data_IF_345498004975
#
_entry.id   IF_345498004975
#
_cell.length_a   1.000
_cell.length_b   1.000
_cell.length_c   1.000
_cell.angle_alpha   90.00
_cell.angle_beta   90.00
_cell.angle_gamma   90.00
#
_symmetry.space_group_name_H-M   'P 1'
#
loop_
_entity.id
_entity.type
_entity.pdbx_description
1 polymer ?
#
# COMPACT_ATOMS: atom_id res chain seq x y z
N UNK A 1 35.68 -21.55 57.41
CA UNK A 1 34.38 -20.88 56.86
C UNK A 1 34.31 -20.21 55.00
N UNK A 2 35.74 -19.45 54.45
CA UNK A 2 35.89 -18.78 53.86
C UNK A 2 35.26 -19.76 52.37
N UNK A 3 35.87 -20.86 52.59
CA UNK A 3 35.39 -21.84 50.75
C UNK A 3 33.87 -22.30 50.89
N UNK A 4 32.83 -22.09 51.97
CA UNK A 4 31.92 -22.12 51.59
C UNK A 4 30.55 -21.08 51.40
N UNK A 5 31.55 -20.01 51.30
CA UNK A 5 30.70 -18.63 50.63
C UNK A 5 31.10 -18.59 49.25
N UNK A 6 32.68 -19.13 48.77
CA UNK A 6 32.45 -19.13 47.56
C UNK A 6 31.72 -19.91 46.78
N UNK A 7 31.35 -21.65 47.27
CA UNK A 7 30.52 -21.92 46.76
C UNK A 7 28.85 -21.98 46.66
N UNK A 8 28.48 -20.99 47.98
CA UNK A 8 27.11 -20.06 47.56
C UNK A 8 27.22 -19.56 46.56
N UNK A 9 27.94 -18.18 46.48
CA UNK A 9 27.92 -17.53 45.63
C UNK A 9 28.10 -17.60 44.21
N UNK A 10 28.87 -19.03 44.12
CA UNK A 10 28.86 -19.76 42.29
C UNK A 10 27.55 -20.47 42.23
N UNK A 11 26.86 -20.62 43.02
CA UNK A 11 25.38 -21.63 42.92
C UNK A 11 24.77 -20.11 42.48
N UNK A 12 24.44 -19.04 43.28
CA UNK A 12 23.79 -18.07 42.99
C UNK A 12 23.86 -17.50 41.76
N UNK A 13 24.88 -17.14 41.15
CA UNK A 13 25.87 -16.67 39.49
C UNK A 13 25.19 -17.86 38.54
N UNK A 14 24.82 -19.20 38.84
CA UNK A 14 24.60 -20.17 38.08
C UNK A 14 23.18 -20.27 37.81
N UNK A 15 22.24 -20.06 38.98
CA UNK A 15 20.84 -19.91 38.89
C UNK A 15 20.14 -18.77 38.58
N UNK A 16 20.94 -17.44 38.67
CA UNK A 16 20.53 -16.19 37.82
C UNK A 16 21.01 -16.44 36.64
N UNK A 17 21.95 -17.12 35.98
CA UNK A 17 22.14 -17.62 34.12
C UNK A 17 21.07 -18.34 33.84
N UNK A 18 20.52 -19.25 34.63
CA UNK A 18 19.52 -20.22 34.06
C UNK A 18 18.17 -18.98 33.79
N UNK A 19 17.85 -18.58 34.41
CA UNK A 19 16.53 -17.78 34.71
C UNK A 19 17.02 -16.65 33.64
N UNK A 20 17.85 -16.02 33.08
CA UNK A 20 18.48 -15.46 32.13
C UNK A 20 17.97 -16.18 30.66
N UNK A 21 18.40 -17.34 30.45
CA UNK A 21 18.39 -18.12 29.33
C UNK A 21 17.11 -18.65 28.76
N UNK A 22 16.11 -18.69 30.46
CA UNK A 22 14.58 -19.26 30.18
C UNK A 22 13.76 -18.01 29.59
N UNK A 23 14.17 -16.99 30.37
CA UNK A 23 13.83 -15.38 30.25
C UNK A 23 13.33 -15.14 28.60
N UNK A 24 14.38 -15.12 28.10
CA UNK A 24 15.16 -14.89 26.65
C UNK A 24 14.37 -15.63 25.77
N UNK A 25 14.46 -17.33 26.11
CA UNK A 25 13.96 -18.07 25.45
C UNK A 25 12.09 -18.45 25.25
N UNK A 26 11.67 -17.23 26.43
CA UNK A 26 10.43 -17.17 25.79
C UNK A 26 9.76 -16.10 25.61
N UNK A 27 10.57 -14.85 25.47
CA UNK A 27 10.23 -13.74 25.04
C UNK A 27 10.76 -14.10 22.84
N UNK A 28 11.67 -14.83 22.58
CA UNK A 28 11.44 -15.62 21.66
C UNK A 28 10.40 -15.79 21.03
N UNK A 29 9.94 -16.81 21.98
CA UNK A 29 8.40 -17.30 21.23
C UNK A 29 7.25 -16.69 21.50
N UNK A 30 7.27 -15.39 22.24
CA UNK A 30 6.12 -14.68 21.98
C UNK A 30 6.30 -13.89 20.55
N UNK A 31 7.69 -13.32 20.42
CA UNK A 31 7.86 -12.17 19.22
C UNK A 31 7.35 -13.14 18.27
N UNK A 32 8.02 -14.22 17.82
CA UNK A 32 7.60 -15.32 17.02
C UNK A 32 6.09 -15.65 16.45
N UNK A 33 5.18 -15.84 18.00
CA UNK A 33 3.81 -15.76 17.49
C UNK A 33 2.87 -14.32 17.26
N UNK A 34 3.77 -13.45 17.17
CA UNK A 34 3.10 -11.99 16.83
C UNK A 34 3.79 -10.98 15.53
N UNK A 35 4.62 -11.98 14.82
CA UNK A 35 4.47 -11.72 13.52
C UNK A 35 4.02 -12.95 12.24
N UNK A 36 2.92 -13.66 12.73
CA UNK A 36 2.20 -14.61 12.02
C UNK A 36 0.49 -14.36 11.87
N UNK A 37 0.14 -13.95 10.97
CA UNK A 37 -1.68 -13.48 10.65
C UNK A 37 -2.17 -14.67 10.80
N UNK A 38 -3.67 -14.51 11.60
CA UNK A 38 -4.01 -15.97 12.01
C UNK A 38 -4.59 -16.21 10.51
N UNK A 39 -3.53 -17.52 10.02
CA UNK A 39 -4.24 -18.73 9.24
C UNK A 39 -5.45 -18.83 9.48
N UNK A 40 -6.87 -18.45 8.92
CA UNK A 40 -7.95 -19.17 8.53
C UNK A 40 -7.77 -20.26 8.07
N UNK A 41 -7.97 -21.20 8.89
CA UNK A 41 -8.15 -22.91 8.31
C UNK A 41 -9.36 -23.29 7.87
N UNK A 42 -9.94 -22.23 6.63
CA UNK A 42 -10.76 -23.01 5.87
C UNK A 42 -10.54 -23.60 4.47
N UNK A 43 -10.82 -24.94 4.80
CA UNK A 43 -10.33 -25.68 3.85
C UNK A 43 -10.97 -25.06 2.11
N UNK A 44 -10.00 -24.13 1.66
CA UNK A 44 -10.75 -23.42 0.52
C UNK A 44 -10.59 -24.60 -1.19
N UNK A 45 -11.47 -25.30 -0.77
CA UNK A 45 -11.74 -25.93 -2.55
C UNK A 45 -11.20 -25.71 -3.80
N UNK A 46 -10.48 -26.29 -4.62
CA UNK A 46 -9.50 -25.74 -5.62
C UNK A 46 -10.78 -24.74 -6.33
N UNK A 47 -10.70 -23.44 -6.72
CA UNK A 47 -11.74 -23.26 -7.43
C UNK A 47 -11.37 -22.92 -9.26
N UNK A 48 -11.95 -23.63 -9.33
CA UNK A 48 -11.85 -23.23 -11.02
C UNK A 48 -11.28 -21.73 -11.60
N UNK A 49 -10.61 -21.82 -12.47
CA UNK A 49 -10.18 -20.87 -13.45
C UNK A 49 -11.29 -19.79 -13.21
N UNK A 50 -10.75 -18.49 -12.10
CA UNK A 50 -11.51 -17.42 -12.43
C UNK A 50 -11.41 -16.93 -14.01
N UNK A 51 -12.46 -16.21 -14.12
CA UNK A 51 -12.47 -15.53 -15.65
C UNK A 51 -11.67 -14.33 -15.41
N UNK A 52 -11.02 -13.84 -16.35
CA UNK A 52 -10.27 -12.18 -16.14
C UNK A 52 -11.00 -11.24 -15.58
N UNK A 53 -12.37 -11.32 -16.18
CA UNK A 53 -13.51 -10.28 -14.85
C UNK A 53 -13.62 -10.38 -13.91
N UNK A 54 -13.50 -11.69 -13.08
CA UNK A 54 -13.35 -11.96 -11.40
C UNK A 54 -12.66 -10.80 -10.88
N UNK A 55 -10.86 -10.27 -11.35
CA UNK A 55 -10.30 -9.74 -10.61
C UNK A 55 -10.92 -7.98 -10.77
N UNK A 56 -12.05 -7.51 -10.92
CA UNK A 56 -12.26 -6.61 -10.74
C UNK A 56 -12.90 -6.14 -9.08
N UNK A 57 -11.26 -5.06 -8.59
CA UNK A 57 -11.79 -5.23 -7.04
C UNK A 57 -12.97 -4.07 -6.71
N UNK A 58 -13.06 -4.17 -5.24
CA UNK A 58 -13.86 -3.15 -4.78
C UNK A 58 -13.04 -1.60 -5.04
N UNK A 59 -12.12 -1.64 -5.37
CA UNK A 59 -11.14 -0.41 -5.71
C UNK A 59 -10.96 0.25 -7.06
N UNK A 60 -12.07 -0.66 -8.18
CA UNK A 60 -11.38 -0.26 -9.80
C UNK A 60 -12.79 1.06 -10.37
N UNK A 61 -13.82 0.78 -9.50
CA UNK A 61 -15.22 2.34 -9.44
C UNK A 61 -14.45 3.13 -9.25
N UNK A 62 -13.38 3.31 -8.05
CA UNK A 62 -13.17 4.19 -7.61
C UNK A 62 -11.81 5.23 -8.51
N UNK A 63 -10.76 4.17 -9.41
CA UNK A 63 -9.86 4.42 -10.31
C UNK A 63 -11.01 5.21 -11.40
N UNK A 64 -11.96 4.44 -11.84
CA UNK A 64 -13.08 4.91 -12.93
C UNK A 64 -13.35 6.40 -12.50
N UNK A 65 -13.92 6.60 -11.38
CA UNK A 65 -14.29 7.84 -10.91
C UNK A 65 -13.26 9.04 -11.08
N UNK A 66 -11.71 9.08 -10.72
CA UNK A 66 -10.57 9.63 -10.93
C UNK A 66 -10.46 9.85 -12.27
N UNK A 67 -10.51 8.93 -13.15
CA UNK A 67 -10.32 9.15 -14.57
C UNK A 67 -11.52 9.70 -15.23
N UNK A 68 -12.72 9.71 -14.89
CA UNK A 68 -13.77 10.54 -15.16
C UNK A 68 -13.59 12.02 -14.54
N UNK A 69 -12.98 12.32 -13.52
CA UNK A 69 -12.63 13.69 -13.29
C UNK A 69 -11.89 14.34 -13.86
N UNK A 70 -10.45 13.63 -13.85
CA UNK A 70 -9.69 14.08 -14.71
C UNK A 70 -9.82 14.28 -16.11
N UNK A 71 -10.91 13.66 -16.76
CA UNK A 71 -11.64 14.40 -17.81
C UNK A 71 -12.02 15.50 -17.87
N UNK A 72 -12.65 15.69 -16.80
CA UNK A 72 -13.53 16.81 -16.48
C UNK A 72 -12.84 17.95 -16.31
N UNK A 73 -11.69 18.15 -15.75
CA UNK A 73 -10.63 18.73 -15.16
C UNK A 73 -9.49 19.06 -17.09
N UNK A 74 -9.38 18.33 -17.33
CA UNK A 74 -8.50 18.40 -18.77
C UNK A 74 -9.69 19.39 -19.64
N UNK A 75 -10.69 19.20 -19.82
CA UNK A 75 -12.16 19.74 -20.57
C UNK A 75 -12.02 21.51 -19.89
N UNK A 76 -12.30 21.50 -18.52
CA UNK A 76 -12.08 22.56 -18.00
C UNK A 76 -10.92 23.78 -18.08
N UNK A 77 -10.08 22.69 -17.96
CA UNK A 77 -8.57 23.54 -18.79
C UNK A 77 -8.65 24.01 -20.09
N UNK A 78 -8.97 23.14 -21.09
CA UNK A 78 -9.20 23.32 -22.60
C UNK A 78 -10.15 24.92 -22.76
N UNK A 79 -11.28 24.68 -21.65
CA UNK A 79 -12.37 26.25 -21.69
C UNK A 79 -11.70 27.71 -20.86
N UNK A 80 -10.18 27.84 -20.14
CA UNK A 80 -9.76 28.68 -19.45
C UNK A 80 -9.85 29.89 -20.51
N UNK A 81 -10.18 30.29 -21.72
CA UNK A 81 -9.94 31.06 -22.24
C UNK A 81 -11.51 32.31 -22.43
N UNK A 82 -11.23 33.09 -21.55
CA UNK A 82 -11.21 34.83 -21.20
C UNK A 82 -11.66 35.29 -19.54
N UNK A 83 -10.90 36.27 -19.36
CA UNK A 83 -11.32 37.06 -18.32
C UNK A 83 -11.45 36.90 -16.53
N UNK A 84 -12.42 37.26 -15.55
CA UNK A 84 -12.45 36.70 -14.48
C UNK A 84 -12.58 35.70 -14.58
N UNK A 85 -13.37 34.37 -14.86
CA UNK A 85 -13.29 32.65 -15.16
C UNK A 85 -11.92 32.31 -13.98
N UNK A 86 -10.67 32.84 -14.85
CA UNK A 86 -9.03 32.28 -14.61
C UNK A 86 -9.11 32.08 -13.28
N UNK A 87 -9.82 33.02 -12.23
CA UNK A 87 -9.16 32.73 -10.56
C UNK A 87 -10.18 31.69 -10.17
N UNK A 88 -11.29 31.46 -10.53
CA UNK A 88 -12.55 30.54 -10.54
C UNK A 88 -11.96 29.19 -10.86
N UNK A 89 -11.23 29.03 -12.13
CA UNK A 89 -10.79 27.76 -12.57
C UNK A 89 -9.51 27.21 -12.06
N UNK A 90 -8.54 28.02 -11.75
CA UNK A 90 -7.46 27.57 -11.03
C UNK A 90 -7.65 27.18 -8.93
N UNK A 91 -9.09 27.82 -8.81
CA UNK A 91 -9.77 27.00 -7.71
C UNK A 91 -10.30 26.08 -8.37
N UNK A 92 -11.20 25.50 -8.99
CA UNK A 92 -11.32 24.30 -9.32
C UNK A 92 -10.86 22.93 -9.55
N UNK A 93 -9.53 23.66 -10.30
CA UNK A 93 -8.58 22.78 -10.79
C UNK A 93 -7.96 22.47 -9.34
N UNK A 94 -7.61 23.27 -8.47
CA UNK A 94 -6.96 22.78 -7.56
C UNK A 94 -7.79 21.60 -6.16
N UNK A 95 -9.15 22.11 -6.43
CA UNK A 95 -10.47 21.36 -6.03
C UNK A 95 -10.29 19.95 -6.56
N UNK A 96 -10.10 19.57 -7.98
CA UNK A 96 -10.54 18.34 -8.61
C UNK A 96 -9.04 17.77 -8.22
N UNK A 97 -8.08 18.75 -8.15
CA UNK A 97 -6.44 17.58 -8.13
C UNK A 97 -6.93 17.12 -6.65
N UNK A 98 -7.23 17.88 -5.81
CA UNK A 98 -7.42 16.79 -4.22
C UNK A 98 -8.48 16.14 -4.53
N UNK A 99 -9.37 16.00 -4.67
CA UNK A 99 -10.35 15.27 -5.14
C UNK A 99 -9.65 14.22 -5.85
N UNK A 100 -9.24 13.87 -6.69
CA UNK A 100 -8.62 12.84 -7.64
C UNK A 100 -7.36 12.32 -6.80
N UNK A 101 -6.86 12.86 -6.16
CA UNK A 101 -5.82 12.42 -5.16
C UNK A 101 -5.98 11.31 -4.22
N UNK A 102 -7.42 12.22 -3.63
CA UNK A 102 -8.03 11.16 -2.30
C UNK A 102 -8.48 9.82 -3.24
N UNK A 103 -9.35 9.98 -4.28
CA UNK A 103 -9.79 8.94 -4.98
C UNK A 103 -8.56 7.91 -5.25
N UNK A 104 -7.92 8.34 -5.73
CA UNK A 104 -6.15 7.31 -5.76
C UNK A 104 -6.04 6.78 -4.27
N UNK A 105 -5.66 7.82 -3.39
CA UNK A 105 -5.58 7.47 -2.00
C UNK A 105 -6.36 6.20 -1.23
N UNK A 106 -7.46 6.63 -1.69
CA UNK A 106 -8.86 5.34 -1.43
C UNK A 106 -8.52 3.96 -2.02
N UNK A 107 -8.63 4.40 -3.62
CA UNK A 107 -8.20 3.25 -4.47
C UNK A 107 -6.92 2.43 -4.14
N UNK A 108 -6.08 3.18 -4.27
CA UNK A 108 -4.87 2.32 -3.58
C UNK A 108 -4.51 1.79 -1.79
N UNK A 109 -5.46 2.33 -1.04
CA UNK A 109 -5.14 2.05 -0.06
C UNK A 109 -6.50 0.60 0.27
N UNK A 110 -7.48 0.74 -0.38
CA UNK A 110 -8.55 -0.66 -0.60
C UNK A 110 -7.98 -1.76 -1.29
N UNK A 111 -7.36 -1.95 -2.40
CA UNK A 111 -6.59 -2.29 -3.53
C UNK A 111 -5.55 -3.13 -2.98
N UNK A 112 -4.94 -3.10 -2.29
CA UNK A 112 -3.67 -3.67 -1.77
C UNK A 112 -2.06 -3.58 -3.17
N UNK A 113 -2.45 -2.47 -3.26
CA UNK A 113 -1.44 -1.92 -4.55
C UNK A 113 -0.30 -0.15 -3.95
N UNK A 114 -0.40 -0.12 -2.79
CA UNK A 114 0.13 1.04 -2.49
C UNK A 114 1.26 1.12 -1.58
N UNK A 115 2.22 2.18 -2.10
CA UNK A 115 3.75 2.35 -1.03
C UNK A 115 3.83 3.85 -1.56
N UNK A 116 4.71 4.58 -1.04
CA UNK A 116 5.10 5.76 -0.87
C UNK A 116 4.94 6.62 -2.79
N UNK A 117 5.94 5.55 -3.55
CA UNK A 117 6.42 5.63 -4.97
C UNK A 117 4.60 6.35 -5.97
N UNK A 118 3.47 6.08 -5.22
CA UNK A 118 2.27 6.73 -5.87
C UNK A 118 1.64 7.85 -5.64
N UNK A 119 2.21 7.78 -4.36
CA UNK A 119 2.23 9.51 -3.84
C UNK A 119 3.36 10.33 -4.28
N UNK A 120 4.12 10.23 -4.49
CA UNK A 120 5.26 10.50 -5.45
C UNK A 120 4.96 10.73 -6.80
N UNK A 121 4.46 9.67 -7.41
CA UNK A 121 4.04 9.84 -8.60
C UNK A 121 3.15 11.14 -9.11
N UNK A 122 2.03 11.04 -7.87
CA UNK A 122 1.21 11.95 -7.65
C UNK A 122 1.00 13.41 -7.40
N UNK A 123 2.02 13.67 -6.28
CA UNK A 123 2.31 15.23 -6.08
C UNK A 123 3.48 15.55 -7.31
N UNK A 124 4.25 14.82 -7.92
CA UNK A 124 5.07 15.01 -8.82
C UNK A 124 4.10 15.88 -10.42
N UNK A 125 3.35 14.75 -10.70
CA UNK A 125 2.11 15.29 -11.77
C UNK A 125 1.71 16.31 -11.44
N UNK A 126 0.88 16.55 -10.25
CA UNK A 126 0.36 17.63 -9.76
C UNK A 126 1.12 19.29 -10.07
N UNK A 127 2.85 18.99 -9.67
CA UNK A 127 3.63 19.90 -9.50
C UNK A 127 3.88 20.25 -10.98
N UNK A 128 4.79 19.32 -11.60
CA UNK A 128 4.50 19.43 -13.81
C UNK A 128 3.46 20.46 -13.99
N UNK A 129 1.94 20.01 -14.01
CA UNK A 129 0.82 21.04 -14.38
C UNK A 129 0.65 22.27 -13.92
N UNK A 130 1.11 22.90 -12.57
CA UNK A 130 1.42 23.58 -12.06
C UNK A 130 2.15 24.86 -12.94
N UNK A 131 2.61 24.23 -13.82
CA UNK A 131 3.50 25.23 -14.85
C UNK A 131 3.14 25.61 -15.83
N UNK A 132 2.68 27.29 -16.18
CA UNK A 132 2.06 27.43 -17.51
C UNK A 132 2.64 27.09 -18.58
N UNK A 133 1.34 26.80 -19.31
CA UNK A 133 1.65 25.94 -20.76
C UNK A 133 1.33 24.50 -20.57
N UNK A 134 1.97 24.04 -19.64
CA UNK A 134 1.33 22.35 -19.77
C UNK A 134 0.22 22.17 -19.50
N UNK A 135 -0.43 22.87 -19.06
CA UNK A 135 -2.15 22.78 -18.57
C UNK A 135 -3.22 22.62 -19.83
N UNK A 136 -2.69 22.70 -21.11
CA UNK A 136 -3.59 22.40 -22.41
C UNK A 136 -3.06 20.80 -22.85
N UNK A 137 -2.41 20.00 -22.06
CA UNK A 137 -2.30 18.65 -22.73
C UNK A 137 -3.25 18.28 -21.39
N UNK A 138 -3.68 16.85 -22.06
CA UNK A 138 -4.62 16.00 -21.22
C UNK A 138 -3.53 15.08 -20.02
N UNK A 139 -2.36 15.73 -19.63
CA UNK A 139 -1.68 15.41 -18.11
C UNK A 139 -2.13 14.58 -17.26
N UNK A 140 -3.35 15.20 -17.05
CA UNK A 140 -4.06 14.76 -15.15
C UNK A 140 -4.59 13.41 -15.99
N UNK A 141 -5.24 13.41 -17.15
CA UNK A 141 -5.76 11.87 -17.45
C UNK A 141 -4.44 10.93 -17.46
N UNK A 142 -3.44 11.43 -18.27
CA UNK A 142 -2.12 10.40 -18.53
C UNK A 142 -1.63 9.84 -17.01
N UNK A 143 -1.27 10.89 -16.27
CA UNK A 143 -1.18 10.15 -14.76
C UNK A 143 -2.18 9.65 -14.35
N UNK A 144 -3.37 9.75 -14.05
CA UNK A 144 -4.37 8.71 -13.51
C UNK A 144 -4.05 7.75 -14.04
N UNK A 145 -4.17 7.22 -15.24
CA UNK A 145 -4.08 6.28 -15.79
C UNK A 145 -2.71 5.76 -15.82
N UNK A 146 -1.73 5.98 -15.75
CA UNK A 146 -0.02 5.44 -15.73
C UNK A 146 -0.06 4.63 -13.68
N UNK A 147 -1.00 5.82 -13.15
CA UNK A 147 -1.07 5.53 -11.70
C UNK A 147 -1.67 4.38 -11.78
N UNK A 148 -3.06 4.08 -12.39
CA UNK A 148 -3.87 2.66 -12.11
C UNK A 148 -3.32 2.08 -12.29
N UNK A 149 -2.34 1.60 -14.21
CA UNK A 149 -1.79 0.81 -14.71
C UNK A 149 -0.47 0.60 -13.56
N UNK A 150 -0.12 1.35 -13.05
CA UNK A 150 1.06 0.83 -11.79
C UNK A 150 0.39 -0.05 -10.75
N UNK A 151 -1.00 0.62 -10.60
CA UNK A 151 -1.19 -0.13 -9.12
C UNK A 151 -2.00 -1.83 -9.50
N UNK A 152 -2.21 -1.75 -10.96
CA UNK A 152 -2.81 -3.13 -11.52
C UNK A 152 -1.72 -3.75 -11.43
N UNK A 153 -0.29 -3.60 -11.79
CA UNK A 153 1.08 -4.45 -11.95
C UNK A 153 1.58 -4.66 -10.27
N UNK A 154 1.50 -3.67 -9.77
CA UNK A 154 1.79 -4.37 -8.07
C UNK A 154 0.83 -5.14 -7.66
N UNK A 155 -0.65 -5.19 -7.63
CA UNK A 155 -1.69 -6.22 -6.98
C UNK A 155 -1.77 -7.44 -7.91
N UNK A 156 -0.35 -7.69 -8.83
CA UNK A 156 -0.39 -9.03 -9.89
C UNK A 156 0.64 -9.53 -8.84
N UNK A 157 1.68 -8.52 -9.30
CA UNK A 157 2.78 -8.96 -8.33
C UNK A 157 2.76 -9.92 -6.63
N UNK A 158 2.12 -8.73 -5.97
CA UNK A 158 2.11 -9.34 -4.98
C UNK A 158 0.27 -10.49 -4.64
N UNK A 159 -0.20 -10.34 -5.60
CA UNK A 159 -0.99 -12.32 -5.57
C UNK A 159 0.20 -13.01 -5.84
N UNK A 160 0.84 -13.20 -7.14
CA UNK A 160 1.67 -14.20 -7.18
C UNK A 160 2.79 -14.43 -6.48
N UNK A 161 3.79 -13.61 -5.28
CA UNK A 161 4.18 -13.55 -4.06
C UNK A 161 3.02 -14.52 -3.04
N UNK A 162 2.18 -14.00 -2.70
CA UNK A 162 1.49 -14.97 -1.61
C UNK A 162 1.28 -16.32 -2.43
N UNK A 163 0.82 -16.41 -3.24
CA UNK A 163 0.70 -17.77 -4.01
C UNK A 163 1.43 -18.77 -3.90
N UNK A 164 3.15 -17.96 -4.16
CA UNK A 164 3.96 -18.25 -3.71
C UNK A 164 4.77 -19.08 -2.40
N UNK A 165 4.27 -18.20 -1.94
CA UNK A 165 5.06 -18.13 -0.25
C UNK A 165 4.02 -19.13 0.40
N UNK A 166 2.35 -19.65 0.00
CA UNK A 166 1.87 -20.46 0.30
C UNK A 166 2.42 -21.85 0.05
N UNK A 167 2.62 -21.80 -1.35
CA UNK A 167 3.18 -23.01 -1.89
C UNK A 167 4.40 -23.31 -1.44
N UNK A 168 5.16 -22.51 -0.97
CA UNK A 168 6.53 -22.79 -0.15
C UNK A 168 6.35 -23.09 0.90
N UNK A 169 4.94 -22.58 2.25
CA UNK A 169 5.11 -23.33 3.29
C UNK A 169 4.36 -25.16 3.25
N UNK A 170 3.18 -25.41 2.19
CA UNK A 170 2.83 -26.57 2.01
C UNK A 170 4.26 -27.19 1.72
N UNK A 171 5.21 -26.70 1.30
CA UNK A 171 6.60 -28.07 0.83
C UNK A 171 7.27 -27.94 1.94
N UNK A 172 7.32 -27.41 3.46
CA UNK A 172 7.89 -27.67 4.40
C UNK A 172 6.85 -28.39 5.99
N UNK A 173 5.74 -28.60 5.31
CA UNK A 173 4.76 -29.27 6.27
C UNK A 173 4.40 -31.02 6.36
#
# INVERSE_FOLDING_TARGET
>A
MKNMLYSLQKKQNLEDAKQQDQQKKVEEKEQAKKTVPPIDNTPQKPTKKTSRFSQIKKSDPVFAVALVAAGLKDLLDLFQATGVGYALVIIMTILIFIFIGFMILIGVSMGGGGGINILLMLFGGTAVEILPGISFLPATMGLVTMIYLTVLKKRKQNAQKIEKAYAEQESYA
#
